data_IF_541672720838
#
_entry.id   IF_541672720838
#
_cell.length_a   1.000
_cell.length_b   1.000
_cell.length_c   1.000
_cell.angle_alpha   90.00
_cell.angle_beta   90.00
_cell.angle_gamma   90.00
#
_symmetry.space_group_name_H-M   'P 1'
#
loop_
_entity.id
_entity.type
_entity.pdbx_description
1 polymer ?
#
# COMPACT_ATOMS: atom_id res chain seq x y z
N UNK A 1 25.59 15.19 12.62
CA UNK A 1 25.53 15.53 11.08
C UNK A 1 23.71 14.87 10.09
N UNK A 2 23.37 16.07 9.50
CA UNK A 2 21.69 15.37 9.40
C UNK A 2 21.47 15.21 7.79
N UNK A 3 21.46 13.66 8.22
CA UNK A 3 21.33 13.40 6.31
C UNK A 3 20.43 14.15 5.73
N UNK A 4 20.42 14.92 4.42
CA UNK A 4 19.86 15.67 3.85
C UNK A 4 18.74 14.59 2.86
N UNK A 5 17.83 13.87 3.29
CA UNK A 5 17.25 13.41 3.14
C UNK A 5 16.46 13.86 1.58
N UNK A 6 17.22 12.87 0.82
CA UNK A 6 17.28 12.98 -0.77
C UNK A 6 15.67 12.49 -1.10
N UNK A 7 14.53 12.83 -1.07
CA UNK A 7 13.47 12.02 -1.01
C UNK A 7 13.15 11.82 -2.24
N UNK A 8 13.27 12.41 -3.42
CA UNK A 8 13.07 12.51 -4.81
C UNK A 8 13.94 11.41 -5.41
N UNK A 9 15.56 11.49 -5.17
CA UNK A 9 16.88 10.34 -5.31
C UNK A 9 15.83 8.90 -4.62
N UNK A 10 15.28 8.47 -3.62
CA UNK A 10 15.12 7.62 -2.56
C UNK A 10 13.74 6.84 -3.69
N UNK A 11 13.04 7.82 -4.04
CA UNK A 11 11.73 7.77 -4.75
C UNK A 11 11.96 7.06 -6.23
N UNK A 12 13.10 7.93 -7.04
CA UNK A 12 13.20 7.48 -8.47
C UNK A 12 14.15 6.32 -8.45
N UNK A 13 15.16 5.79 -7.18
CA UNK A 13 16.35 4.64 -7.27
C UNK A 13 15.14 3.49 -6.95
N UNK A 14 14.17 3.85 -5.92
CA UNK A 14 13.42 2.67 -5.83
C UNK A 14 12.48 2.37 -7.59
N UNK A 15 12.02 3.18 -7.69
CA UNK A 15 11.47 3.42 -8.76
C UNK A 15 12.35 2.41 -10.20
N UNK A 16 13.24 3.11 -10.52
CA UNK A 16 13.92 2.17 -11.55
C UNK A 16 14.51 0.81 -11.32
N UNK A 17 14.47 0.51 -10.07
CA UNK A 17 14.66 -0.75 -9.37
C UNK A 17 13.38 -1.71 -9.45
N UNK A 18 12.76 -1.45 -9.14
CA UNK A 18 11.49 -2.58 -9.24
C UNK A 18 10.83 -2.52 -10.52
N UNK A 19 10.60 -1.72 -11.50
CA UNK A 19 10.66 -1.57 -12.68
C UNK A 19 11.08 -2.36 -13.51
N UNK A 20 12.63 -3.11 -13.21
CA UNK A 20 13.48 -4.27 -13.50
C UNK A 20 13.39 -5.53 -13.02
N UNK A 21 12.98 -5.44 -11.26
CA UNK A 21 12.98 -6.92 -10.57
C UNK A 21 11.85 -7.06 -9.73
N UNK A 22 11.23 -6.09 -9.95
CA UNK A 22 9.53 -6.29 -8.95
C UNK A 22 10.34 -5.68 -7.39
N UNK A 23 9.11 -6.26 -6.88
CA UNK A 23 9.20 -5.72 -4.97
C UNK A 23 9.52 -7.29 -4.66
N UNK A 24 11.23 -7.38 -3.92
CA UNK A 24 11.43 -8.21 -2.92
C UNK A 24 10.36 -8.96 -2.32
N UNK A 25 9.88 -9.96 -1.81
CA UNK A 25 9.27 -10.84 -0.98
C UNK A 25 7.72 -10.54 -1.26
N UNK A 26 7.61 -10.38 -2.50
CA UNK A 26 6.19 -9.48 -3.37
C UNK A 26 6.10 -10.52 -4.29
N UNK A 27 4.90 -11.82 -4.94
CA UNK A 27 4.65 -12.20 -6.17
C UNK A 27 4.84 -10.98 -7.14
N UNK A 28 4.80 -11.30 -8.59
CA UNK A 28 5.33 -10.48 -9.78
C UNK A 28 3.43 -9.47 -9.62
N UNK A 29 2.71 -10.36 -9.82
CA UNK A 29 1.11 -9.54 -9.44
C UNK A 29 0.71 -8.56 -8.27
N UNK A 30 1.53 -8.88 -6.66
CA UNK A 30 1.41 -8.20 -6.00
C UNK A 30 2.24 -7.07 -6.57
N UNK A 31 3.59 -7.18 -7.01
CA UNK A 31 4.08 -6.21 -7.14
C UNK A 31 4.23 -4.93 -8.06
N UNK A 32 3.52 -5.47 -9.27
CA UNK A 32 2.82 -4.87 -10.45
C UNK A 32 2.00 -3.94 -9.88
N UNK A 33 0.70 -4.36 -8.76
CA UNK A 33 -0.50 -3.81 -8.38
C UNK A 33 0.26 -2.63 -7.62
N UNK A 34 1.11 -2.79 -6.67
CA UNK A 34 1.36 -1.89 -5.92
C UNK A 34 2.22 -0.99 -6.98
N UNK A 35 3.72 -0.65 -7.60
CA UNK A 35 4.04 0.13 -8.59
C UNK A 35 2.82 0.55 -9.41
N UNK A 36 1.75 0.06 -10.06
CA UNK A 36 0.66 0.90 -11.22
C UNK A 36 0.09 1.37 -9.92
N UNK A 37 0.08 1.52 -8.57
CA UNK A 37 -0.57 2.31 -7.57
C UNK A 37 -0.02 3.18 -7.49
N UNK A 38 1.25 3.71 -6.84
CA UNK A 38 2.28 4.39 -6.58
C UNK A 38 2.79 5.37 -7.52
N UNK A 39 2.56 4.90 -9.02
CA UNK A 39 2.74 6.01 -10.27
C UNK A 39 1.44 6.40 -10.53
N UNK A 40 -0.11 5.63 -9.84
CA UNK A 40 -1.08 6.78 -10.21
C UNK A 40 -0.77 7.71 -9.26
N UNK A 41 -0.71 7.31 -8.03
CA UNK A 41 -0.40 8.60 -7.05
C UNK A 41 0.70 9.76 -7.40
N UNK A 42 2.01 9.05 -8.36
CA UNK A 42 2.54 10.29 -8.72
C UNK A 42 2.22 11.27 -9.44
N UNK A 43 1.21 10.93 -10.23
CA UNK A 43 0.32 11.39 -11.43
C UNK A 43 -0.33 12.01 -10.95
N UNK A 44 -0.98 11.90 -9.73
CA UNK A 44 -2.20 12.06 -9.24
C UNK A 44 -3.91 11.98 -10.17
N UNK A 45 -3.30 10.43 -10.55
CA UNK A 45 -4.30 10.20 -11.40
C UNK A 45 -4.93 9.35 -10.35
N UNK A 46 -6.53 8.79 -10.64
CA UNK A 46 -7.28 7.61 -10.02
C UNK A 46 -7.47 7.84 -8.75
N UNK A 47 -7.24 8.99 -7.93
CA UNK A 47 -7.80 9.08 -6.50
C UNK A 47 -9.22 9.74 -6.55
N UNK A 48 -9.55 9.38 -4.88
CA UNK A 48 -10.96 9.75 -4.47
C UNK A 48 -11.56 11.11 -4.98
N UNK A 49 -13.02 11.05 -5.53
CA UNK A 49 -13.20 12.55 -5.86
C UNK A 49 -13.60 13.44 -5.27
N UNK A 50 -12.96 13.30 -3.59
CA UNK A 50 -12.94 14.08 -2.21
C UNK A 50 -11.88 14.11 -2.16
N UNK A 51 -10.37 13.84 -2.67
CA UNK A 51 -8.94 14.19 -2.31
C UNK A 51 -8.47 15.04 -3.11
N UNK A 52 -7.56 15.85 -2.83
CA UNK A 52 -7.11 17.13 -3.60
C UNK A 52 -6.06 16.57 -4.40
N UNK A 53 -6.93 16.39 -6.21
CA UNK A 53 -6.47 16.44 -7.14
C UNK A 53 -4.84 17.02 -7.21
N UNK A 54 -4.11 16.30 -8.00
CA UNK A 54 -2.60 16.52 -8.14
C UNK A 54 -1.55 15.28 -7.76
N UNK A 55 -0.39 15.82 -8.26
CA UNK A 55 0.63 14.55 -8.00
C UNK A 55 1.22 14.57 -6.39
N UNK A 56 1.35 13.43 -5.93
CA UNK A 56 1.65 13.64 -4.41
C UNK A 56 3.32 13.44 -4.51
N UNK A 57 3.76 14.29 -2.76
CA UNK A 57 5.19 14.75 -2.78
C UNK A 57 6.08 13.21 -2.76
N UNK A 58 7.39 13.58 -3.08
CA UNK A 58 8.13 12.34 -3.03
C UNK A 58 8.23 11.38 -1.82
N UNK A 59 7.99 12.68 -0.83
CA UNK A 59 8.73 11.83 0.53
C UNK A 59 6.77 11.59 0.77
N UNK A 60 5.56 11.77 0.77
CA UNK A 60 4.47 11.02 0.64
C UNK A 60 4.13 9.91 -0.12
N UNK A 61 4.90 9.50 -1.30
CA UNK A 61 5.47 8.32 -2.10
C UNK A 61 5.85 7.15 -1.34
N UNK A 62 6.83 7.63 -0.47
CA UNK A 62 8.20 7.21 0.14
C UNK A 62 7.43 6.72 1.05
N UNK A 63 6.61 7.31 2.12
CA UNK A 63 5.72 6.84 3.16
C UNK A 63 4.64 5.32 2.62
N UNK A 64 3.89 6.10 2.01
CA UNK A 64 2.83 5.40 1.19
C UNK A 64 3.31 3.83 0.76
N UNK A 65 4.06 3.57 -0.16
CA UNK A 65 5.35 2.45 -0.68
C UNK A 65 5.62 1.67 0.60
N UNK A 66 6.18 2.47 1.34
CA UNK A 66 6.58 1.87 2.83
C UNK A 66 5.49 0.98 3.03
N UNK A 67 4.56 1.65 3.73
CA UNK A 67 3.59 0.81 4.43
C UNK A 67 2.56 -0.05 3.19
N UNK A 68 2.10 0.13 2.26
CA UNK A 68 1.20 -0.57 1.52
C UNK A 68 2.12 -2.26 0.74
N UNK A 69 3.90 -1.77 0.79
CA UNK A 69 4.32 -2.99 0.71
C UNK A 69 4.00 -4.11 1.75
N UNK A 70 4.31 -3.35 2.89
CA UNK A 70 4.44 -4.20 4.46
C UNK A 70 3.15 -4.37 4.51
N UNK A 71 2.01 -3.83 4.32
CA UNK A 71 0.60 -4.64 4.53
C UNK A 71 0.14 -5.77 3.25
N UNK A 72 0.84 -5.34 2.24
CA UNK A 72 0.57 -6.78 1.23
C UNK A 72 1.50 -7.54 1.21
N UNK A 73 2.84 -7.72 1.75
CA UNK A 73 3.61 -8.84 2.29
C UNK A 73 2.30 -9.90 2.87
N UNK A 74 1.98 -9.14 4.14
CA UNK A 74 1.60 -9.69 5.49
C UNK A 74 0.27 -10.39 5.14
N UNK A 75 -0.14 -9.62 4.12
CA UNK A 75 -1.52 -10.97 3.45
C UNK A 75 -1.22 -11.40 1.99
N UNK A 76 -0.01 -11.52 1.46
CA UNK A 76 0.41 -12.67 0.61
C UNK A 76 0.78 -13.79 1.50
N UNK A 77 1.65 -13.29 2.56
CA UNK A 77 1.85 -14.78 3.47
C UNK A 77 0.97 -15.23 4.32
N UNK A 78 -0.06 -14.72 4.43
CA UNK A 78 -1.48 -15.52 5.06
C UNK A 78 -2.00 -16.11 4.24
N UNK A 79 -1.48 -16.23 3.03
CA UNK A 79 -2.33 -16.95 1.56
C UNK A 79 -3.19 -16.38 0.52
N UNK A 80 -3.18 -14.78 0.79
CA UNK A 80 -3.88 -14.17 -0.28
C UNK A 80 -3.35 -14.53 -1.54
N UNK A 81 -3.25 -15.21 -2.33
CA UNK A 81 -2.97 -15.79 -3.68
C UNK A 81 -3.56 -14.14 -5.01
N UNK A 82 -5.03 -14.20 -4.45
CA UNK A 82 -5.78 -13.04 -5.48
C UNK A 82 -6.58 -12.00 -4.50
N UNK A 83 -6.17 -11.05 -5.02
CA UNK A 83 -6.65 -9.50 -4.21
C UNK A 83 -8.23 -9.20 -4.24
N UNK A 84 -8.51 -9.92 -5.48
CA UNK A 84 -10.52 -10.03 -5.58
C UNK A 84 -11.01 -10.75 -4.65
N UNK A 85 -10.14 -11.79 -4.28
CA UNK A 85 -10.50 -12.75 -2.90
C UNK A 85 -10.43 -11.93 -1.77
N UNK A 86 -9.58 -11.13 -1.33
CA UNK A 86 -9.49 -9.98 -0.24
C UNK A 86 -10.72 -10.15 0.63
N UNK A 87 -10.84 -10.66 1.63
CA UNK A 87 -11.98 -10.42 2.55
C UNK A 87 -12.14 -9.26 3.73
N UNK A 88 -12.99 -8.61 4.18
CA UNK A 88 -12.86 -7.78 4.92
C UNK A 88 -12.46 -8.15 6.36
N UNK A 89 -12.65 -9.64 6.70
CA UNK A 89 -12.16 -10.60 8.13
C UNK A 89 -10.92 -10.54 8.14
N UNK A 90 -10.06 -10.93 7.18
CA UNK A 90 -8.41 -11.02 6.69
C UNK A 90 -7.96 -9.99 7.04
N UNK A 91 -8.51 -8.68 6.26
CA UNK A 91 -7.58 -7.38 6.57
C UNK A 91 -8.26 -7.20 8.03
N UNK A 92 -9.22 -6.88 8.93
CA UNK A 92 -9.60 -6.59 10.07
C UNK A 92 -8.44 -7.55 10.81
N UNK A 93 -8.56 -8.34 11.01
CA UNK A 93 -7.57 -9.58 11.46
C UNK A 93 -6.24 -8.85 11.76
N UNK A 94 -5.70 -8.80 10.47
CA UNK A 94 -4.24 -8.57 10.32
C UNK A 94 -4.09 -7.00 11.07
N UNK A 95 -4.78 -6.09 10.69
CA UNK A 95 -4.59 -4.97 11.68
C UNK A 95 -5.07 -4.61 12.99
N UNK A 96 -5.85 -5.55 13.79
CA UNK A 96 -5.59 -6.28 14.93
C UNK A 96 -4.67 -7.02 15.13
N UNK A 97 -3.68 -8.05 14.64
CA UNK A 97 -2.34 -8.17 14.75
C UNK A 97 -1.52 -6.90 14.92
N UNK A 98 -1.63 -6.17 13.87
CA UNK A 98 -0.62 -5.32 14.16
C UNK A 98 -0.61 -4.40 15.82
N UNK A 99 -2.03 -4.38 16.02
CA UNK A 99 -2.33 -3.24 17.44
C UNK A 99 -2.26 -4.01 18.41
N UNK A 100 -2.56 -5.51 18.64
CA UNK A 100 -2.25 -6.11 19.80
C UNK A 100 -0.99 -6.96 20.52
N UNK A 101 0.19 -6.43 19.24
CA UNK A 101 1.66 -6.62 19.01
C UNK A 101 1.88 -8.42 18.67
N UNK A 102 1.06 -9.11 18.47
CA UNK A 102 1.37 -10.08 17.66
C UNK A 102 2.29 -10.41 15.97
N UNK A 103 2.18 -8.92 15.26
CA UNK A 103 2.56 -8.32 14.47
C UNK A 103 3.87 -7.26 15.00
N UNK A 104 4.53 -7.91 15.37
CA UNK A 104 6.33 -7.01 15.63
C UNK A 104 6.61 -6.60 14.71
N UNK A 105 7.09 -4.92 14.77
CA UNK A 105 8.39 -4.14 14.19
C UNK A 105 9.31 -4.99 13.89
N UNK A 106 10.44 -4.27 13.03
CA UNK A 106 11.84 -4.80 13.22
C UNK A 106 12.77 -4.94 14.22
N UNK A 107 12.30 -3.89 15.69
CA UNK A 107 12.43 -3.44 16.75
C UNK A 107 12.29 -5.07 17.95
N UNK A 108 10.76 -5.88 17.58
CA UNK A 108 10.55 -6.64 18.20
C UNK A 108 9.29 -6.13 19.05
N UNK A 109 8.96 -4.79 18.97
CA UNK A 109 7.80 -3.68 19.51
C UNK A 109 6.38 -3.57 18.62
N UNK A 110 5.55 -3.84 19.66
CA UNK A 110 4.37 -3.59 18.62
C UNK A 110 4.27 -2.33 17.65
N UNK A 111 3.46 -2.02 16.57
CA UNK A 111 3.34 -0.70 15.99
C UNK A 111 2.05 0.06 16.97
N UNK A 112 2.67 1.67 16.91
CA UNK A 112 2.23 2.83 17.78
C UNK A 112 1.50 3.18 16.93
N UNK A 113 1.49 3.08 15.53
CA UNK A 113 0.76 4.05 14.22
C UNK A 113 0.16 3.35 13.57
N UNK A 114 -0.69 2.04 13.90
CA UNK A 114 -1.41 0.73 12.77
C UNK A 114 -2.72 2.18 12.44
N UNK A 115 -2.96 3.18 13.04
CA UNK A 115 -4.40 3.49 12.27
C UNK A 115 -3.17 4.43 10.87
N UNK A 116 -1.83 4.71 11.02
CA UNK A 116 -1.30 5.34 9.37
C UNK A 116 -1.21 3.97 8.39
N UNK A 117 -1.43 3.17 8.68
CA UNK A 117 -1.16 2.08 8.37
C UNK A 117 -2.92 1.64 7.29
N UNK A 118 -3.88 1.74 7.99
CA UNK A 118 -5.09 1.78 8.06
C UNK A 118 -5.27 2.39 6.81
N UNK A 119 -5.22 4.12 7.26
CA UNK A 119 -5.47 5.21 5.75
C UNK A 119 -4.71 4.79 4.68
N UNK A 120 -3.70 4.27 4.89
CA UNK A 120 -2.64 4.17 3.61
C UNK A 120 -3.33 3.09 2.79
N UNK A 121 -3.78 1.66 3.43
CA UNK A 121 -4.45 0.91 2.60
C UNK A 121 -5.51 0.80 2.38
N UNK A 122 -6.66 1.82 2.84
CA UNK A 122 -7.84 2.79 2.59
C UNK A 122 -8.04 3.36 1.53
N UNK A 123 -6.55 4.01 1.30
CA UNK A 123 -5.96 4.96 -0.16
C UNK A 123 -5.57 3.73 -1.74
N UNK A 124 -5.06 2.86 -0.75
CA UNK A 124 -4.69 1.22 -2.23
C UNK A 124 -6.00 1.13 -2.16
N UNK A 125 -7.29 0.80 -1.07
CA UNK A 125 -8.14 -0.08 -1.93
C UNK A 125 -9.20 0.36 -3.09
N UNK A 126 -9.34 1.68 -2.06
CA UNK A 126 -10.26 2.50 -2.93
C UNK A 126 -9.80 3.22 -4.34
N UNK A 127 -8.26 3.21 -4.66
CA UNK A 127 -8.13 3.11 -5.96
C UNK A 127 -7.89 2.22 -6.47
N UNK A 128 -7.99 0.98 -5.51
CA UNK A 128 -7.96 -0.01 -6.60
C UNK A 128 -9.43 -0.41 -7.07
N UNK A 129 -10.08 -0.53 -6.33
CA UNK A 129 -11.80 0.27 -6.47
C UNK A 129 -12.18 0.81 -8.03
N UNK A 130 -11.56 2.12 -8.51
CA UNK A 130 -11.52 2.81 -9.11
C UNK A 130 -11.15 2.48 -10.37
N UNK A 131 -9.90 1.93 -10.23
CA UNK A 131 -9.13 1.36 -11.50
C UNK A 131 -9.85 -0.16 -11.92
N UNK A 132 -10.47 -1.20 -11.32
CA UNK A 132 -10.84 -2.15 -11.43
C UNK A 132 -12.51 -1.54 -12.13
N UNK A 133 -12.96 -0.42 -11.88
CA UNK A 133 -14.73 -0.23 -11.91
C UNK A 133 -14.27 0.78 -13.12
N UNK A 134 -13.27 1.33 -13.78
CA UNK A 134 -12.78 1.61 -15.19
C UNK A 134 -12.89 0.62 -16.04
N UNK A 135 -12.31 -0.92 -15.76
CA UNK A 135 -11.91 -2.32 -16.48
C UNK A 135 -13.56 -2.95 -16.41
N UNK A 136 -14.64 -2.71 -15.52
CA UNK A 136 -15.64 -3.16 -15.67
C UNK A 136 -15.79 -4.28 -14.68
N UNK A 137 -15.33 -4.08 -13.83
CA UNK A 137 -15.13 -5.14 -12.65
C UNK A 137 -15.30 -4.43 -11.69
N UNK A 138 -16.41 -4.68 -10.47
CA UNK A 138 -17.29 -4.15 -9.47
C UNK A 138 -16.49 -5.05 -8.22
N UNK A 139 -15.52 -4.15 -7.82
CA UNK A 139 -15.06 -4.11 -6.31
C UNK A 139 -15.71 -3.57 -4.83
N UNK A 140 -16.07 -4.58 -4.17
CA UNK A 140 -17.04 -4.29 -2.63
C UNK A 140 -15.70 -3.31 -1.73
N UNK A 141 -16.55 -2.88 -1.28
CA UNK A 141 -15.40 -1.92 -0.44
C UNK A 141 -15.30 -2.90 1.40
N UNK A 142 -14.07 -3.43 1.53
CA UNK A 142 -13.88 -4.12 2.14
C UNK A 142 -13.35 -3.07 3.21
N UNK A 143 -13.28 -1.85 3.24
CA UNK A 143 -12.31 -1.07 4.05
C UNK A 143 -13.59 -0.17 4.75
N UNK A 144 -14.65 0.21 4.88
CA UNK A 144 -15.63 0.66 5.61
C UNK A 144 -15.80 0.58 7.04
N UNK A 145 -15.37 -0.64 7.67
CA UNK A 145 -15.43 -0.71 8.96
C UNK A 145 -14.11 -1.19 10.06
N UNK A 146 -12.76 -0.72 8.84
CA UNK A 146 -11.43 -0.58 9.48
C UNK A 146 -11.47 0.69 10.03
#
# INVERSE_FOLDING_TARGET
MRRIYNDEALYDNWLKRVEKNGIEGLSNFYSNLVIRFIKDMALGVNVAKSSKKGARSKKRLNALKQKVIFVMKGLEERGLKDITKLKAETVHKFFEEMRDGTILNRYGKPYLSTGDYIKDFKAFWHWYQKTMGKEGIAVLDITDEL
#
